data_IF_648774582166
#
_entry.id   IF_648774582166
#
_cell.length_a   1.000
_cell.length_b   1.000
_cell.length_c   1.000
_cell.angle_alpha   90.00
_cell.angle_beta   90.00
_cell.angle_gamma   90.00
#
_symmetry.space_group_name_H-M   'P 1'
#
loop_
_entity.id
_entity.type
_entity.pdbx_description
1 polymer ?
#
# COMPACT_ATOMS: atom_id res chain seq x y z
N UNK A 1 -28.24 10.45 18.29
CA UNK A 1 -27.06 10.11 18.75
C UNK A 1 -27.33 8.24 19.17
N UNK A 2 -26.60 7.28 18.72
CA UNK A 2 -26.35 6.16 18.87
C UNK A 2 -25.47 5.70 20.10
N UNK A 3 -26.49 5.44 21.25
CA UNK A 3 -25.49 5.17 22.53
C UNK A 3 -24.54 3.68 22.39
N UNK A 4 -23.71 4.08 22.24
CA UNK A 4 -22.67 2.83 22.45
C UNK A 4 -22.38 2.01 23.89
N UNK A 5 -22.87 1.39 24.52
CA UNK A 5 -22.39 1.32 25.19
C UNK A 5 -20.70 1.05 25.95
N UNK A 6 -21.00 2.01 27.45
CA UNK A 6 -19.57 1.82 27.62
C UNK A 6 -18.56 0.29 27.62
N UNK A 7 -19.14 -0.61 27.67
CA UNK A 7 -18.06 -1.78 27.09
C UNK A 7 -18.04 -2.64 25.68
N UNK A 8 -18.58 -1.46 25.11
CA UNK A 8 -18.00 -1.98 22.97
C UNK A 8 -17.29 -1.39 22.69
N UNK A 9 -16.00 -0.46 23.31
CA UNK A 9 -15.12 0.11 22.86
C UNK A 9 -13.89 -1.42 22.48
N UNK A 10 -13.42 -1.26 21.27
CA UNK A 10 -12.26 -2.01 20.53
C UNK A 10 -10.87 -2.16 21.72
N UNK A 11 -11.15 -3.69 21.83
CA UNK A 11 -9.31 -3.88 22.19
C UNK A 11 -8.03 -4.06 21.14
N UNK A 12 -7.08 -3.97 21.43
CA UNK A 12 -6.33 -4.20 20.20
C UNK A 12 -5.68 -5.66 20.85
N UNK A 13 -5.27 -6.03 19.86
CA UNK A 13 -4.87 -7.69 20.20
C UNK A 13 -3.08 -7.41 20.82
N UNK A 14 -2.31 -8.34 20.83
CA UNK A 14 -1.21 -8.69 20.29
C UNK A 14 -0.81 -8.70 19.04
N UNK A 15 0.57 -8.18 18.66
CA UNK A 15 1.15 -8.48 17.13
C UNK A 15 0.78 -9.61 16.93
N UNK A 16 0.41 -9.55 15.52
CA UNK A 16 0.18 -10.74 14.96
C UNK A 16 1.62 -11.02 13.90
N UNK A 17 1.87 -12.40 13.62
CA UNK A 17 3.03 -12.70 12.51
C UNK A 17 3.23 -13.75 12.20
N UNK A 18 1.77 -13.47 11.05
CA UNK A 18 1.50 -15.33 10.47
C UNK A 18 2.22 -15.67 9.31
N UNK A 19 3.12 -14.61 8.48
CA UNK A 19 3.50 -14.41 7.48
C UNK A 19 4.81 -13.89 7.07
N UNK A 20 5.80 -14.51 6.05
CA UNK A 20 7.38 -14.30 6.33
C UNK A 20 7.64 -13.94 4.82
N UNK A 21 8.65 -13.05 4.53
CA UNK A 21 8.38 -13.16 2.99
C UNK A 21 9.93 -13.92 2.64
N UNK A 22 9.68 -14.81 1.39
CA UNK A 22 10.75 -15.47 1.22
C UNK A 22 11.74 -14.41 0.17
N UNK A 23 12.96 -14.03 0.43
CA UNK A 23 14.19 -13.33 -0.21
C UNK A 23 14.02 -14.04 -1.49
N UNK A 24 13.81 -15.08 -1.58
CA UNK A 24 14.87 -16.11 -3.10
C UNK A 24 13.54 -15.93 -3.91
N UNK A 25 11.89 -15.71 -3.54
CA UNK A 25 10.99 -15.56 -4.48
C UNK A 25 10.73 -14.20 -4.69
N UNK A 26 10.03 -13.74 -5.93
CA UNK A 26 9.50 -12.52 -6.43
C UNK A 26 8.00 -12.57 -6.07
N UNK A 27 7.41 -14.06 -5.97
CA UNK A 27 6.14 -14.55 -5.76
C UNK A 27 5.83 -14.23 -4.38
N UNK A 28 6.84 -14.69 -3.60
CA UNK A 28 6.84 -14.37 -2.17
C UNK A 28 6.04 -12.75 -1.75
N UNK A 29 6.16 -12.56 -0.98
CA UNK A 29 5.79 -11.13 0.27
C UNK A 29 5.33 -11.66 1.53
N UNK A 30 4.71 -10.38 2.47
CA UNK A 30 4.73 -10.63 3.20
C UNK A 30 3.08 -10.07 3.53
N UNK A 31 2.16 -11.29 4.30
CA UNK A 31 0.86 -11.16 4.42
C UNK A 31 -0.20 -11.59 5.81
N UNK A 32 0.39 -10.96 6.15
CA UNK A 32 -0.70 -10.43 7.99
C UNK A 32 -1.75 -9.89 7.34
N UNK A 33 -2.79 -11.28 6.26
CA UNK A 33 -3.93 -10.68 6.12
C UNK A 33 -5.34 -11.44 6.98
N UNK A 34 -6.52 -11.53 7.41
CA UNK A 34 -7.29 -11.93 8.37
C UNK A 34 -7.58 -13.52 7.74
N UNK A 35 -7.49 -13.96 6.22
CA UNK A 35 -7.28 -15.10 6.35
C UNK A 35 -6.51 -16.01 6.31
N UNK A 36 -5.38 -15.54 5.81
CA UNK A 36 -3.71 -16.07 6.70
C UNK A 36 -3.73 -16.17 8.11
N UNK A 37 -4.25 -15.11 8.95
CA UNK A 37 -4.44 -14.97 10.21
C UNK A 37 -5.44 -16.16 10.78
N UNK A 38 -6.78 -16.31 10.58
CA UNK A 38 -7.45 -17.76 10.61
C UNK A 38 -6.82 -18.72 10.30
N UNK A 39 -6.38 -19.12 9.23
CA UNK A 39 -5.81 -20.16 8.56
C UNK A 39 -4.29 -20.85 9.47
N UNK A 40 -3.89 -19.93 10.60
CA UNK A 40 -2.60 -20.50 11.43
C UNK A 40 -3.07 -20.19 12.60
N UNK A 41 -4.53 -19.49 12.57
CA UNK A 41 -4.66 -19.34 14.30
C UNK A 41 -6.16 -19.54 13.80
N UNK A 42 -7.01 -20.68 13.83
CA UNK A 42 -8.43 -20.80 13.84
C UNK A 42 -9.70 -20.12 14.84
N UNK A 43 -8.87 -19.72 16.49
CA UNK A 43 -9.43 -19.62 17.51
C UNK A 43 -9.02 -18.16 17.67
N UNK A 44 -8.05 -17.03 16.47
CA UNK A 44 -8.66 -15.81 16.49
C UNK A 44 -10.08 -15.30 16.43
N UNK A 45 -10.22 -14.45 17.03
CA UNK A 45 -11.86 -13.68 17.05
C UNK A 45 -11.85 -12.68 16.54
N UNK A 46 -12.39 -11.96 15.68
CA UNK A 46 -12.52 -10.63 15.47
C UNK A 46 -13.75 -10.17 14.61
N UNK A 47 -15.17 -9.87 15.29
CA UNK A 47 -16.21 -9.72 14.94
C UNK A 47 -16.16 -9.01 13.72
N UNK A 48 -15.82 -7.57 14.34
CA UNK A 48 -15.22 -6.24 13.53
C UNK A 48 -14.14 -5.81 14.20
N UNK A 49 -13.21 -5.44 12.70
CA UNK A 49 -11.82 -4.46 13.30
C UNK A 49 -12.52 -3.07 13.29
N UNK A 50 -12.45 -2.53 14.36
CA UNK A 50 -12.35 -0.47 14.34
C UNK A 50 -11.48 -0.40 13.80
N UNK A 51 -10.04 -1.02 13.64
CA UNK A 51 -8.89 -0.32 13.43
C UNK A 51 -7.98 -1.54 13.26
N UNK A 52 -6.73 -1.19 12.66
CA UNK A 52 -5.62 -1.57 12.59
C UNK A 52 -4.27 -0.55 12.54
N UNK A 53 -3.17 -1.31 13.11
CA UNK A 53 -1.59 -0.80 13.43
C UNK A 53 -0.60 -2.16 12.53
N UNK A 54 -0.10 -1.47 11.49
CA UNK A 54 1.46 -2.32 10.84
C UNK A 54 2.14 -1.65 11.32
N UNK A 55 3.04 -2.83 11.24
CA UNK A 55 4.95 -1.65 11.56
C UNK A 55 5.96 -2.97 10.69
N UNK A 56 6.93 -3.08 10.41
CA UNK A 56 8.09 -3.73 10.38
C UNK A 56 9.09 -4.57 11.50
N UNK A 57 8.54 -5.21 12.09
CA UNK A 57 9.05 -5.90 13.20
C UNK A 57 10.56 -5.58 13.49
N UNK A 58 11.16 -5.33 12.76
CA UNK A 58 12.54 -5.24 12.43
C UNK A 58 12.87 -3.42 13.03
N UNK A 59 12.20 -2.41 12.71
CA UNK A 59 12.06 -0.79 12.50
C UNK A 59 10.36 -1.06 13.36
N UNK A 60 10.21 -1.36 14.59
CA UNK A 60 8.88 -0.78 14.93
C UNK A 60 8.48 1.00 15.24
N UNK A 61 9.59 1.50 15.39
CA UNK A 61 9.87 2.94 15.77
C UNK A 61 9.71 3.78 14.45
N UNK A 62 9.48 3.05 13.11
CA UNK A 62 9.67 4.02 11.56
C UNK A 62 8.94 3.87 11.11
N UNK A 63 7.83 4.74 10.96
CA UNK A 63 6.31 4.66 10.16
C UNK A 63 6.37 4.06 9.10
N UNK A 64 5.35 3.07 8.82
CA UNK A 64 5.50 2.14 7.35
C UNK A 64 5.64 2.98 6.13
N UNK A 65 4.80 4.37 5.88
CA UNK A 65 5.01 4.96 5.18
C UNK A 65 6.58 5.54 4.99
N UNK A 66 7.50 5.16 5.42
CA UNK A 66 8.85 6.04 6.04
C UNK A 66 9.90 5.10 5.40
N UNK A 67 9.58 3.88 5.50
CA UNK A 67 9.84 2.51 5.03
C UNK A 67 10.64 2.76 3.48
N UNK A 68 9.78 3.02 2.49
CA UNK A 68 10.12 3.11 0.98
C UNK A 68 9.69 1.87 0.52
N UNK A 69 8.95 1.14 1.06
CA UNK A 69 8.52 0.05 0.96
C UNK A 69 6.66 0.26 -0.07
N UNK A 70 6.22 -0.40 -1.03
CA UNK A 70 4.41 -0.36 -1.24
C UNK A 70 4.23 -1.75 -0.45
N UNK A 71 3.51 -1.20 0.37
CA UNK A 71 2.30 -1.54 1.88
C UNK A 71 0.94 -1.57 1.43
N UNK A 72 0.06 -2.50 1.61
CA UNK A 72 -0.89 -1.99 2.15
C UNK A 72 -1.18 -2.70 3.33
N UNK A 73 -1.91 -1.58 4.12
CA UNK A 73 -2.11 -1.79 5.73
C UNK A 73 -4.05 -1.33 5.30
N UNK A 74 -4.93 -1.98 5.84
CA UNK A 74 -6.13 -2.20 5.93
C UNK A 74 -7.13 -2.87 6.72
N UNK A 75 -8.13 -2.07 7.40
CA UNK A 75 -9.07 -2.60 8.36
C UNK A 75 -9.44 -4.15 7.75
N UNK A 76 -10.02 -4.05 6.59
CA UNK A 76 -10.50 -4.81 6.03
C UNK A 76 -9.97 -6.14 5.68
N UNK A 77 -9.17 -6.15 5.34
CA UNK A 77 -8.24 -7.14 4.48
C UNK A 77 -7.29 -7.79 5.28
N UNK A 78 -6.39 -6.58 6.54
CA UNK A 78 -5.23 -6.76 7.57
C UNK A 78 -3.85 -6.25 6.45
N UNK A 79 -2.69 -6.33 6.31
CA UNK A 79 -1.65 -6.47 5.75
C UNK A 79 -1.50 -7.17 4.61
N UNK A 80 -0.71 -6.42 3.19
CA UNK A 80 -0.62 -6.96 2.03
C UNK A 80 1.19 -6.16 1.85
N UNK A 81 1.97 -7.14 1.62
CA UNK A 81 3.20 -6.52 0.72
C UNK A 81 3.35 -7.91 -0.50
N UNK A 82 3.74 -7.22 -1.73
CA UNK A 82 4.39 -8.64 -2.79
C UNK A 82 5.80 -7.93 -3.08
N UNK A 83 6.45 -9.20 -2.64
CA UNK A 83 8.13 -9.07 -3.67
C UNK A 83 8.22 -8.39 -4.74
N UNK A 84 7.58 -9.03 -5.58
CA UNK A 84 7.37 -8.34 -6.91
C UNK A 84 7.14 -6.90 -7.11
N UNK A 85 6.55 -6.10 -6.49
CA UNK A 85 6.10 -4.70 -6.42
C UNK A 85 7.48 -4.03 -5.65
N UNK A 86 8.33 -4.43 -4.82
CA UNK A 86 9.13 -3.74 -4.45
C UNK A 86 10.48 -3.35 -5.02
N UNK A 87 11.16 -1.96 -4.53
CA UNK A 87 11.81 -1.91 -5.94
C UNK A 87 13.31 -1.55 -4.67
N UNK A 88 14.39 -1.54 -5.16
CA UNK A 88 15.42 -1.20 -4.17
C UNK A 88 15.78 0.17 -4.13
N UNK A 89 15.27 0.61 -2.71
CA UNK A 89 15.60 2.45 -1.99
C UNK A 89 14.99 1.95 -1.03
N UNK A 90 14.74 3.23 -0.39
CA UNK A 90 14.57 3.55 0.99
C UNK A 90 15.70 3.41 2.28
N UNK A 91 15.13 2.61 3.06
CA UNK A 91 15.87 2.02 4.32
C UNK A 91 16.57 0.39 4.04
N UNK A 92 16.01 0.32 3.35
CA UNK A 92 16.49 -1.10 2.80
C UNK A 92 17.07 -1.44 1.73
N UNK A 93 17.84 -2.33 1.54
CA UNK A 93 18.73 -2.00 0.09
C UNK A 93 18.45 -3.36 -0.85
N UNK A 94 17.45 -3.52 -0.69
CA UNK A 94 16.75 -5.21 -1.16
C UNK A 94 15.35 -5.18 -1.64
N UNK A 95 14.89 -5.66 -3.05
CA UNK A 95 13.44 -5.55 -3.65
C UNK A 95 12.81 -6.85 -2.93
N UNK A 96 12.70 -6.64 -1.54
CA UNK A 96 12.10 -7.88 -0.98
C UNK A 96 11.08 -7.03 -0.20
N UNK A 97 9.46 -7.68 0.04
CA UNK A 97 9.24 -7.01 1.59
C UNK A 97 10.11 -7.22 2.94
N UNK A 98 10.10 -6.58 3.48
CA UNK A 98 10.45 -6.38 5.21
C UNK A 98 9.25 -7.37 6.03
N UNK A 99 9.64 -7.72 6.90
CA UNK A 99 8.37 -8.69 7.95
C UNK A 99 8.28 -7.78 8.12
N UNK A 100 6.58 -7.66 8.57
CA UNK A 100 5.60 -7.04 9.35
C UNK A 100 4.80 -8.03 10.17
N UNK A 101 4.11 -7.36 10.66
CA UNK A 101 3.26 -7.87 12.06
C UNK A 101 2.16 -6.52 11.93
N UNK A 102 1.26 -7.24 12.90
CA UNK A 102 -0.20 -5.85 12.59
C UNK A 102 -0.94 -6.36 13.83
N UNK A 103 -1.13 -5.48 14.92
CA UNK A 103 -2.53 -5.60 15.83
C UNK A 103 -3.35 -5.01 15.28
N UNK A 104 -4.81 -5.17 15.48
CA UNK A 104 -6.01 -5.30 15.34
C UNK A 104 -7.05 -5.13 16.59
N UNK A 105 -7.57 -3.62 16.51
CA UNK A 105 -8.65 -3.18 17.57
C UNK A 105 -9.88 -3.70 17.23
N UNK A 106 -10.17 -5.21 17.99
CA UNK A 106 -11.55 -5.66 17.56
C UNK A 106 -12.41 -5.44 18.63
N UNK A 107 -14.08 -5.67 18.12
CA UNK A 107 -15.06 -5.05 19.02
C UNK A 107 -14.69 -6.03 20.15
N UNK A 108 -15.36 -6.60 21.16
CA UNK A 108 -15.59 -7.35 21.87
C UNK A 108 -16.85 -8.38 21.44
N UNK A 109 -16.71 -9.80 21.42
CA UNK A 109 -17.93 -10.70 20.75
C UNK A 109 -18.82 -10.83 21.65
N UNK A 110 -18.99 -9.49 22.19
CA UNK A 110 -20.79 -10.04 23.04
C UNK A 110 -21.70 -9.00 22.48
N UNK A 111 -22.75 -9.70 22.21
CA UNK A 111 -24.01 -9.13 21.45
C UNK A 111 -24.34 -7.84 21.65
N UNK A 112 -24.33 -7.39 22.63
CA UNK A 112 -24.59 -5.87 22.52
C UNK A 112 -23.76 -4.81 22.06
N UNK A 113 -22.83 -5.27 21.87
CA UNK A 113 -21.72 -4.25 20.62
C UNK A 113 -21.91 -4.59 19.61
N UNK A 114 -22.30 -6.13 19.05
CA UNK A 114 -22.31 -6.60 17.66
C UNK A 114 -23.62 -5.35 16.68
N UNK A 115 -23.10 -4.57 16.19
CA UNK A 115 -23.61 -3.83 15.36
C UNK A 115 -25.09 -4.80 14.54
N UNK A 116 -26.18 -4.63 15.03
CA UNK A 116 -27.19 -5.47 14.20
C UNK A 116 -27.65 -4.84 12.86
N UNK A 117 -26.91 -5.44 11.31
CA UNK A 117 -26.73 -4.59 10.08
C UNK A 117 -28.18 -4.76 10.14
N UNK A 118 -28.88 -3.53 9.86
CA UNK A 118 -30.24 -3.55 9.23
C UNK A 118 -30.26 -3.24 7.61
N UNK A 119 -30.59 -4.96 7.16
CA UNK A 119 -30.53 -4.67 5.77
C UNK A 119 -31.90 -4.24 5.01
N UNK A 120 -31.86 -2.89 4.79
CA UNK A 120 -32.51 -2.26 4.12
C UNK A 120 -32.45 -2.82 2.62
N UNK A 121 -34.08 -3.91 2.58
CA UNK A 121 -34.16 -3.95 0.74
C UNK A 121 -34.94 -3.13 0.39
N UNK A 122 -33.75 -2.53 -0.51
CA UNK A 122 -34.66 -1.49 -1.13
C UNK A 122 -34.63 -2.19 -2.43
N UNK A 123 -36.32 -2.62 -3.11
CA UNK A 123 -35.95 -2.83 -3.96
C UNK A 123 -36.53 -1.39 -4.97
N UNK A 124 -35.50 -1.54 -5.50
CA UNK A 124 -35.65 -0.74 -7.04
C UNK A 124 -36.53 -1.30 -8.06
N UNK A 125 -38.02 -0.73 -8.01
CA UNK A 125 -38.28 -1.25 -9.31
C UNK A 125 -37.42 -0.19 -10.30
N UNK A 126 -37.36 -0.89 -11.58
CA UNK A 126 -36.71 -0.66 -13.02
C UNK A 126 -38.09 0.43 -13.78
N UNK A 127 -37.44 1.56 -13.95
CA UNK A 127 -38.69 1.65 -15.07
C UNK A 127 -38.04 1.66 -16.51
N UNK A 128 -38.98 0.98 -16.84
CA UNK A 128 -39.17 0.24 -18.54
C UNK A 128 -39.14 1.35 -19.24
N UNK A 129 -38.49 1.32 -19.91
CA UNK A 129 -37.91 2.65 -21.17
C UNK A 129 -38.61 1.91 -22.32
N UNK A 130 -39.50 2.58 -23.15
CA UNK A 130 -40.50 2.09 -24.27
C UNK A 130 -39.38 2.73 -25.62
N UNK A 131 -39.46 1.89 -26.28
CA UNK A 131 -39.19 2.15 -27.72
C UNK A 131 -39.67 3.29 -28.43
N UNK A 132 -38.99 4.11 -29.01
CA UNK A 132 -39.93 4.96 -30.11
C UNK A 132 -39.22 5.19 -31.06
N UNK A 133 -39.35 4.57 -31.84
CA UNK A 133 -38.96 5.10 -33.52
C UNK A 133 -39.35 6.39 -34.39
N UNK A 134 -38.13 6.81 -34.72
CA UNK A 134 -38.54 8.31 -35.74
C UNK A 134 -37.04 8.25 -36.37
N UNK A 135 -37.62 8.09 -37.52
CA UNK A 135 -37.02 8.08 -38.81
C UNK A 135 -36.17 9.71 -39.48
N UNK A 136 -34.61 9.48 -39.74
CA UNK A 136 -33.69 10.66 -40.86
C UNK A 136 -34.93 11.20 -42.00
N UNK A 137 -34.36 12.56 -42.25
CA UNK A 137 -33.19 12.64 -43.13
C UNK A 137 -32.34 13.67 -42.97
N UNK A 138 -31.10 13.44 -43.84
CA UNK A 138 -29.71 14.05 -44.01
C UNK A 138 -28.78 15.04 -44.50
N UNK A 139 -27.85 15.46 -44.17
CA UNK A 139 -26.70 15.98 -44.76
C UNK A 139 -26.59 17.68 -45.21
N UNK A 140 -25.57 18.26 -44.44
CA UNK A 140 -24.16 19.02 -45.38
C UNK A 140 -23.08 18.86 -44.14
N UNK A 141 -22.07 18.80 -44.57
CA UNK A 141 -20.91 18.76 -45.11
C UNK A 141 -19.96 20.64 -44.76
N UNK A 142 -18.65 20.38 -44.47
CA UNK A 142 -18.15 20.96 -45.23
C UNK A 142 -16.60 21.03 -43.57
N UNK A 143 -15.47 20.22 -43.99
CA UNK A 143 -14.58 20.11 -44.44
C UNK A 143 -13.14 20.48 -43.78
N UNK A 144 -12.40 19.54 -43.63
CA UNK A 144 -11.01 19.96 -42.13
C UNK A 144 -10.04 20.43 -43.12
N UNK A 145 -8.99 21.62 -42.32
CA UNK A 145 -7.73 22.20 -42.55
C UNK A 145 -6.80 20.82 -42.41
N UNK A 146 -5.92 20.96 -42.65
CA UNK A 146 -4.75 20.44 -42.74
C UNK A 146 -3.82 21.69 -42.62
N UNK A 147 -2.59 21.66 -41.63
CA UNK A 147 -1.37 22.53 -41.62
C UNK A 147 -0.41 21.34 -41.15
N UNK A 148 0.56 20.60 -42.37
CA UNK A 148 1.70 20.02 -41.71
C UNK A 148 2.35 21.02 -42.19
N UNK A 149 3.60 21.92 -41.48
CA UNK A 149 4.93 22.53 -41.50
C UNK A 149 5.80 22.06 -40.71
N UNK A 150 7.08 21.31 -41.33
CA UNK A 150 8.42 20.70 -40.80
C UNK A 150 9.16 21.27 -42.12
N UNK A 151 10.84 20.77 -42.21
CA UNK A 151 11.86 22.03 -41.22
C UNK A 151 12.62 22.74 -41.86
N UNK A 152 13.49 22.65 -41.56
CA UNK A 152 14.81 22.45 -40.43
C UNK A 152 15.88 23.43 -40.44
N UNK A 153 16.88 23.17 -39.64
CA UNK A 153 18.17 24.41 -39.26
C UNK A 153 17.95 24.93 -37.96
N UNK A 154 18.25 25.22 -36.67
CA UNK A 154 19.97 24.86 -36.94
C UNK A 154 20.57 24.43 -35.55
N UNK A 155 21.67 23.94 -35.96
CA UNK A 155 22.55 23.91 -35.03
C UNK A 155 23.68 24.96 -34.21
N UNK A 156 23.39 24.66 -33.00
CA UNK A 156 24.64 25.32 -32.03
C UNK A 156 25.18 24.69 -31.39
N UNK A 157 26.53 23.70 -31.43
CA UNK A 157 27.15 23.67 -30.46
C UNK A 157 27.19 24.41 -29.25
N UNK A 158 27.72 24.28 -28.09
CA UNK A 158 28.17 25.30 -27.09
C UNK A 158 29.04 24.36 -26.04
N UNK A 159 30.39 24.04 -25.79
CA UNK A 159 31.30 23.38 -25.20
C UNK A 159 30.70 23.72 -23.55
N UNK A 160 31.32 23.58 -22.91
CA UNK A 160 31.08 23.26 -20.94
C UNK A 160 32.54 22.30 -20.98
N UNK A 161 33.47 23.37 -20.48
CA UNK A 161 34.98 22.82 -20.41
C UNK A 161 34.77 21.86 -18.78
N UNK A 162 34.95 21.06 -18.09
CA UNK A 162 35.89 20.88 -16.93
C UNK A 162 35.27 21.17 -16.27
N UNK A 163 35.00 20.04 -14.92
CA UNK A 163 35.20 20.57 -13.60
C UNK A 163 36.21 19.37 -12.93
N UNK A 164 37.30 19.30 -12.75
CA UNK A 164 38.17 18.54 -12.14
C UNK A 164 38.24 18.99 -10.45
N UNK A 165 38.02 18.12 -9.71
CA UNK A 165 38.20 18.41 -8.16
C UNK A 165 38.96 16.94 -7.64
N UNK A 166 40.35 17.77 -7.35
CA UNK A 166 41.24 16.42 -6.54
C UNK A 166 40.97 16.22 -5.49
N UNK A 167 40.98 14.92 -5.12
CA UNK A 167 40.90 14.30 -3.83
C UNK A 167 41.78 14.51 -2.61
N UNK A 168 40.79 14.29 -1.12
CA UNK A 168 41.54 14.15 -0.11
C UNK A 168 41.48 13.15 0.54
N UNK A 169 42.58 12.65 0.59
CA UNK A 169 43.21 11.48 1.33
C UNK A 169 43.66 11.46 3.14
N UNK A 170 42.06 11.12 3.73
CA UNK A 170 42.80 11.21 4.95
C UNK A 170 43.22 10.02 5.29
N UNK A 171 44.58 10.38 5.95
CA UNK A 171 45.70 9.21 6.71
C UNK A 171 44.97 8.96 8.44
N UNK A 172 44.45 7.74 8.93
CA UNK A 172 44.52 7.88 10.23
C UNK A 172 45.72 6.99 11.06
N UNK A 173 46.51 7.39 11.66
CA UNK A 173 47.21 7.19 12.55
C UNK A 173 46.94 5.37 13.08
N UNK A 174 47.53 4.52 13.09
CA UNK A 174 47.87 3.82 13.78
C UNK A 174 47.88 4.11 15.53
N UNK A 175 47.10 3.13 15.89
CA UNK A 175 47.16 2.84 17.49
C UNK A 175 47.91 2.11 17.71
N UNK A 176 48.60 2.02 18.70
CA UNK A 176 49.58 0.97 19.37
C UNK A 176 49.44 -0.05 20.65
N UNK A 177 49.18 -0.55 20.35
CA UNK A 177 48.81 -1.65 21.56
C UNK A 177 49.88 -2.03 22.28
N UNK A 178 50.06 -1.60 23.89
CA UNK A 178 51.45 -1.86 24.39
C UNK A 178 50.77 -3.09 26.00
N UNK A 179 51.24 -4.20 25.75
CA UNK A 179 51.22 -4.96 26.78
C UNK A 179 52.30 -5.26 27.39
N UNK A 180 52.04 -4.56 29.21
CA UNK A 180 52.71 -5.16 30.30
C UNK A 180 52.96 -4.02 31.25
#
# INVERSE_FOLDING_TARGET
LLCHPPDCDCIWTDWIDVSYPDSSDRNSGDYETFENILKNDPSWVCVKAENISCRAKQFPDIPIADLGQKVECSVNTGLTCNNRDQVIGGIIPMPVCLNYEISVCCIPNIPECIPTSATTSTTTAFPSSTMSTGSFPPLSTTTPLPTPSEPPSSTVTTTTPHSSTPRTSTTIPATSTTSQ
#
